data_IF_830766045970
#
_entry.id   IF_830766045970
#
_cell.length_a   1.000
_cell.length_b   1.000
_cell.length_c   1.000
_cell.angle_alpha   90.00
_cell.angle_beta   90.00
_cell.angle_gamma   90.00
#
_symmetry.space_group_name_H-M   'P 1'
#
loop_
_entity.id
_entity.type
_entity.pdbx_description
1 polymer ?
#
# COMPACT_ATOMS: atom_id res chain seq x y z
N UNK A 1 16.31 26.71 14.10
CA UNK A 1 15.42 25.60 12.82
C UNK A 1 15.03 24.51 12.84
N UNK A 2 14.21 23.97 13.52
CA UNK A 2 13.68 22.64 13.63
C UNK A 2 12.49 22.10 14.21
N UNK A 3 11.53 22.57 14.23
CA UNK A 3 9.95 22.47 14.40
C UNK A 3 8.92 22.19 13.22
N UNK A 4 9.48 22.44 11.66
CA UNK A 4 8.62 22.23 10.69
C UNK A 4 8.60 20.81 10.00
N UNK A 5 9.31 20.17 10.38
CA UNK A 5 8.98 18.54 9.84
C UNK A 5 8.63 17.93 10.82
N UNK A 6 8.21 17.93 11.51
CA UNK A 6 7.06 16.67 12.81
C UNK A 6 5.80 16.94 12.79
N UNK A 7 5.22 18.30 12.19
CA UNK A 7 4.20 18.49 12.31
C UNK A 7 3.24 17.90 10.72
N UNK A 8 3.93 17.74 9.71
CA UNK A 8 3.45 17.03 8.42
C UNK A 8 3.50 15.65 8.67
N UNK A 9 4.46 15.24 9.06
CA UNK A 9 4.85 13.27 9.28
C UNK A 9 4.20 13.15 10.49
N UNK A 10 3.66 13.69 11.45
CA UNK A 10 2.85 12.82 12.58
C UNK A 10 1.37 13.37 12.45
N UNK A 11 0.78 14.05 12.23
CA UNK A 11 -0.69 14.08 11.40
C UNK A 11 -1.02 13.38 10.19
N UNK A 12 -0.27 12.70 9.20
CA UNK A 12 -0.29 12.02 8.34
C UNK A 12 -0.02 10.17 9.15
N UNK A 13 0.92 9.73 9.73
CA UNK A 13 0.99 8.73 11.04
C UNK A 13 -0.69 9.15 11.44
N UNK A 14 -0.95 10.17 12.73
CA UNK A 14 -2.25 9.89 12.99
C UNK A 14 -3.18 9.54 12.19
N UNK A 15 -3.35 10.09 10.77
CA UNK A 15 -4.90 9.61 10.36
C UNK A 15 -4.72 8.56 9.60
N UNK A 16 -3.56 8.09 9.55
CA UNK A 16 -3.55 6.42 9.11
C UNK A 16 -3.50 5.27 9.73
N UNK A 17 -3.44 5.63 11.67
CA UNK A 17 -3.50 4.89 12.79
C UNK A 17 -5.36 5.01 12.44
N UNK A 18 -5.82 5.90 12.34
CA UNK A 18 -7.58 5.87 12.49
C UNK A 18 -8.21 4.93 11.52
N UNK A 19 -7.78 4.80 10.14
CA UNK A 19 -7.50 3.97 9.22
C UNK A 19 -7.54 1.99 9.25
N UNK A 20 -6.97 2.36 10.75
CA UNK A 20 -6.25 0.62 11.12
C UNK A 20 -5.06 0.63 10.76
N UNK A 21 -4.16 1.32 10.29
CA UNK A 21 -2.72 1.05 10.23
C UNK A 21 -1.74 1.48 11.24
N UNK A 22 -0.91 0.67 11.90
CA UNK A 22 -0.72 1.06 13.39
C UNK A 22 0.41 1.74 13.14
N UNK A 23 0.57 2.17 14.19
CA UNK A 23 2.48 2.58 13.93
C UNK A 23 3.81 1.72 14.16
N UNK A 24 3.34 0.96 14.84
CA UNK A 24 4.02 -0.21 14.68
C UNK A 24 4.77 -0.73 13.11
N UNK A 25 3.37 -1.28 12.22
CA UNK A 25 3.25 -1.54 11.00
C UNK A 25 4.22 -0.52 10.07
N UNK A 26 4.11 0.80 10.43
CA UNK A 26 4.46 1.75 9.70
C UNK A 26 6.32 1.72 10.04
N UNK A 27 6.56 1.64 11.57
CA UNK A 27 7.85 1.54 11.29
C UNK A 27 8.97 -0.08 10.63
N UNK A 28 8.07 -1.05 11.09
CA UNK A 28 8.45 -1.95 10.66
C UNK A 28 8.54 -1.67 9.12
N UNK A 29 7.33 -1.48 7.91
CA UNK A 29 7.29 -1.34 7.43
C UNK A 29 8.59 -0.18 6.08
N UNK A 30 9.30 0.79 7.16
CA UNK A 30 10.03 1.94 6.86
C UNK A 30 11.11 1.51 7.20
N UNK A 31 11.62 0.48 7.68
CA UNK A 31 12.96 -0.48 8.30
C UNK A 31 12.74 -1.17 7.23
N UNK A 32 11.95 -1.48 6.41
CA UNK A 32 11.98 -3.13 5.17
C UNK A 32 12.29 -2.30 3.99
N UNK A 33 11.72 -0.99 3.89
CA UNK A 33 11.88 -0.26 2.67
C UNK A 33 13.60 -0.04 2.12
N UNK A 34 13.38 -0.52 0.69
CA UNK A 34 14.89 -0.27 0.27
C UNK A 34 14.83 0.86 -0.60
N UNK A 35 15.94 1.38 -0.42
CA UNK A 35 16.75 1.92 -1.47
C UNK A 35 16.14 2.62 -2.74
N UNK A 36 15.25 3.58 -3.49
CA UNK A 36 14.79 3.49 -4.68
C UNK A 36 13.38 2.46 -4.77
N UNK A 37 12.52 1.66 -3.66
CA UNK A 37 11.08 1.20 -3.62
C UNK A 37 10.26 2.52 -3.02
N UNK A 38 9.13 2.11 -2.89
CA UNK A 38 8.13 3.09 -2.33
C UNK A 38 7.07 1.87 -1.86
N UNK A 39 6.12 2.06 -0.75
CA UNK A 39 4.84 1.97 -0.54
C UNK A 39 3.80 2.16 -0.76
N UNK A 40 2.75 1.78 -1.40
CA UNK A 40 1.42 2.45 -1.80
C UNK A 40 0.65 1.79 -0.51
N UNK A 41 -0.60 2.51 -0.12
CA UNK A 41 -1.59 2.45 0.54
C UNK A 41 -2.97 2.43 0.14
N UNK A 42 -3.74 1.96 -0.02
CA UNK A 42 -5.24 1.88 -0.44
C UNK A 42 -6.03 1.69 0.48
N UNK A 43 -7.24 2.44 0.55
CA UNK A 43 -8.05 2.84 1.17
C UNK A 43 -9.22 2.34 0.29
N UNK A 44 -10.04 1.22 0.14
CA UNK A 44 -11.20 1.23 -0.68
C UNK A 44 -12.50 0.63 0.10
N UNK A 45 -13.39 1.99 -0.23
CA UNK A 45 -14.99 1.89 0.70
C UNK A 45 -15.53 1.86 -0.52
N UNK A 46 -16.11 2.48 -1.74
CA UNK A 46 -17.26 2.56 -2.46
C UNK A 46 -16.53 1.92 -3.74
N UNK A 47 -15.55 1.61 -4.15
CA UNK A 47 -14.84 0.97 -5.14
C UNK A 47 -15.17 -0.21 -5.49
N UNK A 48 -15.64 -1.39 -6.75
CA UNK A 48 -15.97 -2.32 -7.31
C UNK A 48 -14.39 -2.98 -7.45
N UNK A 49 -13.86 -4.09 -7.05
CA UNK A 49 -12.60 -4.34 -6.96
C UNK A 49 -12.45 -4.40 -8.78
N UNK A 50 -13.61 -5.32 -9.77
CA UNK A 50 -12.97 -4.53 -10.64
C UNK A 50 -13.01 -3.42 -11.32
N UNK A 51 -12.76 -2.66 -10.50
CA UNK A 51 -12.24 -0.83 -11.15
C UNK A 51 -11.32 -0.80 -10.71
N UNK A 52 -10.91 -1.19 -9.04
CA UNK A 52 -9.28 -1.02 -8.92
C UNK A 52 -8.06 -1.86 -8.76
N UNK A 53 -8.45 -3.28 -8.99
CA UNK A 53 -7.78 -3.82 -9.92
C UNK A 53 -6.53 -3.90 -11.00
N UNK A 54 -7.48 -3.48 -12.02
CA UNK A 54 -6.75 -2.80 -13.25
C UNK A 54 -6.09 -1.39 -13.09
N UNK A 55 -5.77 -0.90 -12.04
CA UNK A 55 -5.24 0.48 -11.61
C UNK A 55 -4.39 0.03 -10.50
N UNK A 56 -4.41 -0.75 -9.71
CA UNK A 56 -3.15 -1.17 -9.13
C UNK A 56 -2.24 -1.94 -9.82
N UNK A 57 -2.72 -3.19 -10.69
CA UNK A 57 -1.93 -3.80 -11.42
C UNK A 57 -1.28 -3.11 -12.38
N UNK A 58 -1.29 -1.64 -12.68
CA UNK A 58 -0.27 -1.13 -13.46
C UNK A 58 1.25 -1.08 -13.13
N UNK A 59 1.03 -0.75 -11.45
CA UNK A 59 1.82 -0.22 -10.61
C UNK A 59 3.22 -1.61 -10.03
N UNK A 60 2.35 -2.89 -10.72
CA UNK A 60 3.52 -4.09 -9.67
C UNK A 60 3.57 -4.34 -8.82
N UNK A 61 4.51 -5.19 -8.12
CA UNK A 61 4.73 -4.68 -6.55
C UNK A 61 4.53 -6.34 -6.00
N UNK A 62 4.38 -6.29 -4.47
CA UNK A 62 4.36 -7.63 -3.86
C UNK A 62 2.93 -6.49 -2.63
N UNK A 63 2.42 -8.10 -2.36
CA UNK A 63 1.24 -7.55 -1.09
C UNK A 63 2.02 -7.97 0.32
N UNK A 64 2.10 -6.64 1.02
CA UNK A 64 2.76 -6.49 2.24
C UNK A 64 1.50 -6.97 3.02
N UNK A 65 0.56 -6.60 3.14
CA UNK A 65 -0.97 -6.63 3.95
C UNK A 65 -2.01 -6.28 3.41
N UNK A 66 -3.13 -7.46 3.51
CA UNK A 66 -4.64 -6.75 3.14
C UNK A 66 -5.72 -6.92 4.32
N UNK A 67 -6.85 -6.75 4.08
CA UNK A 67 -7.84 -6.93 4.13
C UNK A 67 -9.32 -7.65 3.49
N UNK A 68 -8.80 -8.07 2.40
CA UNK A 68 -9.00 -8.40 1.19
C UNK A 68 -9.74 -10.07 2.13
N UNK A 69 -10.42 -10.49 1.25
CA UNK A 69 -10.65 -11.88 1.31
C UNK A 69 -10.27 -12.61 0.49
N UNK A 70 -9.55 -14.38 0.81
CA UNK A 70 -8.63 -14.52 0.43
C UNK A 70 -8.43 -14.64 -1.63
N UNK A 71 -10.13 -14.96 -1.72
CA UNK A 71 -10.32 -15.24 -3.48
C UNK A 71 -9.72 -13.73 -3.90
N UNK A 72 -10.36 -12.51 -3.61
CA UNK A 72 -10.47 -11.05 -3.68
C UNK A 72 -8.61 -10.91 -3.41
N UNK A 73 -7.71 -11.65 -2.34
CA UNK A 73 -6.51 -11.05 -2.67
C UNK A 73 -5.59 -12.39 -3.27
N UNK A 74 -5.83 -13.26 -3.61
CA UNK A 74 -5.52 -14.04 -4.56
C UNK A 74 -5.62 -13.51 -6.31
N UNK A 75 -6.53 -12.81 -6.42
CA UNK A 75 -6.77 -11.94 -7.59
C UNK A 75 -5.98 -11.29 -7.85
N UNK A 76 -6.01 -10.00 -6.93
CA UNK A 76 -4.99 -9.34 -6.83
C UNK A 76 -3.44 -9.60 -7.27
N UNK A 77 -3.14 -10.67 -6.57
CA UNK A 77 -1.57 -10.89 -6.66
C UNK A 77 -1.80 -11.45 -7.98
N UNK A 78 -3.05 -12.20 -8.51
CA UNK A 78 -2.58 -12.64 -10.15
C UNK A 78 -2.59 -12.05 -11.05
N UNK A 79 -3.13 -10.22 -10.80
CA UNK A 79 -2.88 -8.95 -11.23
C UNK A 79 -1.55 -8.62 -11.46
N UNK A 80 -1.29 -8.09 -10.29
CA UNK A 80 0.14 -7.36 -10.08
C UNK A 80 1.64 -8.53 -10.63
N UNK A 81 1.14 -9.57 -10.51
CA UNK A 81 2.07 -10.84 -11.19
C UNK A 81 2.11 -10.57 -12.66
N UNK A 82 0.93 -10.04 -13.13
CA UNK A 82 0.69 -10.26 -14.55
C UNK A 82 1.49 -8.89 -15.29
N UNK A 83 1.23 -8.00 -14.39
CA UNK A 83 1.68 -6.37 -15.01
C UNK A 83 3.57 -6.60 -14.73
N UNK A 84 4.05 -7.12 -13.43
CA UNK A 84 5.09 -7.29 -13.42
C UNK A 84 6.14 -8.30 -14.09
N UNK A 85 5.11 -8.77 -14.96
CA UNK A 85 6.53 -9.73 -16.14
C UNK A 85 6.90 -8.43 -17.25
N UNK A 86 7.85 -8.24 -17.64
CA UNK A 86 8.20 -7.58 -18.48
C UNK A 86 7.49 -7.97 -20.11
N UNK A 87 6.83 -7.31 -20.64
CA UNK A 87 6.43 -7.54 -21.87
C UNK A 87 7.20 -7.36 -23.03
N UNK A 88 8.63 -8.53 -22.75
CA UNK A 88 9.48 -8.96 -24.10
C UNK A 88 9.60 -10.58 -23.89
#
# INVERSE_FOLDING_TARGET
VGMALGAGVGAATGAMTDLGIDDGFMKELSEKLQPGTAALFLLVDDATEDKVLPEVAQYGGQIVRTSLSNESEQQLKDALAAAGKPQN
#
